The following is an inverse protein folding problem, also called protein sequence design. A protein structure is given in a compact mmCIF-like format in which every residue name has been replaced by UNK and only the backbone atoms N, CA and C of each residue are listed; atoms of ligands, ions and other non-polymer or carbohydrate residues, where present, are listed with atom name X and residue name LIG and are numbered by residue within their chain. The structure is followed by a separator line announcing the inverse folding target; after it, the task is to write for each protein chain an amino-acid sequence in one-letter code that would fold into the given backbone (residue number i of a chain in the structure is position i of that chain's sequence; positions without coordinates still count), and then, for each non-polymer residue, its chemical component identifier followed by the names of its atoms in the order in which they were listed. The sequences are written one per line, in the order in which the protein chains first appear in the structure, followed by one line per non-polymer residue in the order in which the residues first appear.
data_IF_073480034239
#
_entry.id   IF_073480034239
#
_cell.length_a   1.000
_cell.length_b   1.000
_cell.length_c   1.000
_cell.angle_alpha   90.00
_cell.angle_beta   90.00
_cell.angle_gamma   90.00
#
_symmetry.space_group_name_H-M   'P 1'
#
loop_
_entity.id
_entity.type
_entity.pdbx_description
1 polymer ?
#
# COMPACT_ATOMS: atom_id res chain seq x y z
N UNK A 1 4.20 -4.37 16.25
CA UNK A 1 3.59 -4.92 15.22
C UNK A 1 4.49 -5.33 14.12
N UNK A 2 4.19 -6.97 13.62
CA UNK A 2 5.50 -7.15 12.71
C UNK A 2 4.72 -7.74 11.83
N UNK A 3 5.61 -7.88 10.92
CA UNK A 3 5.24 -8.44 9.25
C UNK A 3 5.20 -9.67 8.94
N UNK A 4 5.58 -10.42 9.79
CA UNK A 4 5.52 -12.20 9.66
C UNK A 4 5.39 -12.93 10.86
N UNK A 5 4.47 -13.61 11.32
CA UNK A 5 2.97 -13.72 10.69
C UNK A 5 2.18 -12.56 10.32
N UNK A 6 2.09 -12.32 9.20
CA UNK A 6 0.72 -10.91 9.08
C UNK A 6 -0.41 -11.12 10.12
N UNK A 7 -0.81 -9.76 10.56
CA UNK A 7 -1.88 -9.85 11.68
C UNK A 7 -3.20 -9.55 10.50
N UNK A 8 -4.23 -10.92 10.31
CA UNK A 8 -4.89 -10.45 8.60
C UNK A 8 -6.17 -10.28 9.43
N UNK A 9 -6.41 -10.77 10.15
CA UNK A 9 -7.58 -10.69 11.38
C UNK A 9 -7.62 -8.64 11.94
N UNK A 10 -6.67 -8.44 12.54
CA UNK A 10 -6.96 -6.83 12.50
C UNK A 10 -7.06 -6.04 11.32
N UNK A 11 -5.92 -6.30 10.18
CA UNK A 11 -6.44 -6.36 8.48
C UNK A 11 -7.36 -5.94 8.15
N UNK A 12 -8.64 -7.14 8.07
CA UNK A 12 -9.96 -7.03 7.74
C UNK A 12 -10.39 -6.66 8.86
N UNK A 13 -10.39 -6.22 9.98
CA UNK A 13 -11.16 -5.36 11.05
C UNK A 13 -11.07 -3.84 10.45
N UNK A 14 -9.99 -3.52 9.91
CA UNK A 14 -9.42 -1.69 9.42
C UNK A 14 -10.39 -1.79 8.17
N UNK A 15 -10.37 -2.75 7.74
CA UNK A 15 -10.78 -2.84 5.77
C UNK A 15 -12.05 -2.61 5.97
N UNK A 16 -12.91 -3.36 7.42
CA UNK A 16 -14.65 -3.19 7.14
C UNK A 16 -14.92 -2.21 7.18
N UNK A 17 -14.50 -0.96 7.80
CA UNK A 17 -15.50 0.43 7.53
C UNK A 17 -14.52 1.51 6.97
N UNK A 18 -13.44 0.98 6.56
CA UNK A 18 -12.46 2.07 4.92
C UNK A 18 -13.53 2.47 4.01
N UNK A 19 -13.84 3.84 3.66
CA UNK A 19 -14.30 4.12 2.17
C UNK A 19 -13.07 3.81 1.57
N UNK A 20 -11.68 3.78 1.58
CA UNK A 20 -10.64 3.89 0.55
C UNK A 20 -9.34 3.26 1.46
N UNK A 21 -8.67 2.87 0.90
CA UNK A 21 -7.45 1.88 1.65
C UNK A 21 -6.33 2.50 0.31
N UNK A 22 -5.02 2.72 0.99
CA UNK A 22 -4.18 2.85 0.34
C UNK A 22 -2.77 1.97 1.38
N UNK A 23 -2.52 1.47 0.65
CA UNK A 23 -1.02 0.36 1.31
C UNK A 23 0.19 1.13 0.80
N UNK A 24 1.14 1.40 2.02
CA UNK A 24 2.28 2.24 1.69
C UNK A 24 3.65 1.31 2.18
N UNK A 25 4.86 1.50 1.25
CA UNK A 25 5.56 0.22 1.68
C UNK A 25 6.89 1.12 1.03
N UNK A 26 8.10 1.18 1.36
CA UNK A 26 9.44 1.77 0.91
C UNK A 26 9.61 0.80 0.09
N UNK A 27 9.63 -0.53 0.34
CA UNK A 27 9.92 -1.80 -0.45
C UNK A 27 9.61 -1.55 -2.22
N UNK A 28 10.18 -2.59 -3.16
CA UNK A 28 9.88 -2.32 -4.52
C UNK A 28 8.23 -2.85 -4.49
N UNK A 29 7.90 -2.56 -5.44
CA UNK A 29 6.69 -3.41 -6.37
C UNK A 29 6.18 -4.38 -6.35
N UNK A 30 7.63 -5.67 -6.84
CA UNK A 30 7.24 -6.93 -7.23
C UNK A 30 7.61 -7.42 -5.33
N UNK A 31 6.95 -8.46 -5.24
CA UNK A 31 7.73 -9.09 -3.98
C UNK A 31 7.67 -8.62 -2.87
N UNK A 32 6.53 -7.79 -2.69
CA UNK A 32 6.77 -6.94 -1.30
C UNK A 32 5.86 -7.07 -0.31
N UNK A 33 6.04 -6.29 1.01
CA UNK A 33 4.51 -7.29 2.40
C UNK A 33 3.38 -6.56 1.55
N UNK A 34 3.23 -5.51 0.94
CA UNK A 34 2.03 -5.12 0.80
C UNK A 34 1.18 -6.17 -0.29
N UNK A 35 1.75 -7.00 -0.66
CA UNK A 35 1.23 -7.95 -1.70
C UNK A 35 -0.01 -8.67 -0.53
N UNK A 36 0.75 -9.20 0.62
CA UNK A 36 0.08 -9.86 1.07
C UNK A 36 -0.80 -9.27 2.53
N UNK A 37 -0.73 -8.01 2.13
CA UNK A 37 -1.62 -6.83 2.92
C UNK A 37 -2.80 -6.90 2.20
N UNK A 38 -2.95 -6.81 0.89
CA UNK A 38 -3.49 -6.45 -0.74
C UNK A 38 -4.80 -8.24 -0.20
N UNK A 39 -4.04 -8.93 -0.16
CA UNK A 39 -4.63 -10.25 -0.20
C UNK A 39 -5.42 -10.73 0.85
N UNK A 40 -4.87 -10.04 2.24
CA UNK A 40 -5.86 -10.58 3.44
C UNK A 40 -7.05 -9.30 3.31
N UNK A 41 -6.98 -8.18 2.53
CA UNK A 41 -8.04 -7.19 2.26
C UNK A 41 -9.01 -7.98 1.12
N UNK A 42 -8.96 -8.87 0.08
CA UNK A 42 -9.62 -9.20 -0.41
C UNK A 42 -10.05 -10.53 0.02
N UNK A 43 -9.30 -11.52 0.52
CA UNK A 43 -9.78 -12.80 0.74
C UNK A 43 -11.24 -11.97 2.18
N UNK A 44 -10.75 -11.20 2.97
CA UNK A 44 -11.51 -10.90 4.07
C UNK A 44 -12.86 -10.62 3.58
N UNK A 45 -13.11 -10.43 2.07
CA UNK A 45 -14.43 -10.09 1.45
C UNK A 45 -14.29 -8.16 1.09
N UNK A 46 -13.46 -7.62 1.10
CA UNK A 46 -13.21 -6.35 1.26
C UNK A 46 -12.94 -5.61 -0.28
N UNK A 47 -12.75 -6.65 -1.32
CA UNK A 47 -12.15 -6.26 -2.61
C UNK A 47 -12.54 -5.26 -3.36
N UNK A 48 -13.93 -4.63 -2.50
CA UNK A 48 -14.57 -4.04 -4.00
C UNK A 48 -13.89 -2.54 -3.25
N UNK A 49 -13.55 -2.37 -2.21
CA UNK A 49 -13.40 -0.98 -1.85
C UNK A 49 -12.23 -0.15 -2.22
N UNK A 50 -12.45 1.09 -2.93
CA UNK A 50 -11.10 1.44 -3.83
C UNK A 50 -10.16 1.50 -2.91
N UNK A 51 -8.56 0.76 -3.59
CA UNK A 51 -7.65 0.34 -3.14
C UNK A 51 -6.53 0.38 -3.93
N UNK A 52 -5.55 1.30 -3.67
CA UNK A 52 -4.42 1.52 -4.47
C UNK A 52 -3.20 0.92 -3.39
N UNK A 53 -1.68 0.94 -4.38
CA UNK A 53 -0.93 0.12 -3.47
C UNK A 53 0.58 1.72 -3.83
N UNK A 54 1.14 2.76 -3.07
CA UNK A 54 2.14 3.47 -3.09
C UNK A 54 3.09 2.65 -2.73
N UNK A 55 4.63 2.52 -4.03
CA UNK A 55 5.55 1.82 -3.37
C UNK A 55 6.65 1.77 -4.01
N UNK A 56 7.97 1.74 -3.58
CA UNK A 56 8.99 2.23 -4.20
C UNK A 56 8.85 1.47 -5.90
N UNK A 57 10.01 1.71 -6.58
CA UNK A 57 10.07 1.46 -8.29
C UNK A 57 10.65 -0.40 -7.97
N UNK A 58 10.56 -0.97 -9.45
CA UNK A 58 11.15 -2.27 -9.05
C UNK A 58 12.95 -2.44 -9.55
N UNK A 59 13.62 -1.52 -8.86
CA UNK A 59 15.17 -1.95 -8.58
C UNK A 59 15.89 -1.89 -7.55
N UNK A 60 16.99 -1.73 -7.40
CA UNK A 60 18.04 -1.37 -5.91
C UNK A 60 17.72 0.06 -5.94
N UNK A 61 17.94 -0.03 -4.61
CA UNK A 61 17.98 1.28 -3.69
C UNK A 61 19.23 2.11 -3.81
N UNK A 62 19.61 2.79 -4.74
CA UNK A 62 20.50 4.21 -5.22
C UNK A 62 21.12 4.74 -3.89
N UNK A 63 22.17 4.64 -3.66
CA UNK A 63 22.78 5.15 -2.66
C UNK A 63 22.36 7.29 -2.29
N UNK A 64 22.26 7.43 -0.84
CA UNK A 64 21.95 8.88 -0.72
C UNK A 64 20.69 9.52 -1.45
N UNK A 65 21.38 10.62 -1.55
CA UNK A 65 20.28 11.49 -2.50
C UNK A 65 19.25 10.64 -3.93
N UNK A 66 20.10 10.07 -4.58
CA UNK A 66 19.61 8.91 -5.61
C UNK A 66 18.27 8.23 -4.95
N UNK A 67 18.50 7.99 -3.78
CA UNK A 67 17.38 6.61 -3.41
C UNK A 67 15.90 7.59 -3.17
N UNK A 68 15.92 8.75 -3.55
CA UNK A 68 14.15 9.85 -3.60
C UNK A 68 14.18 9.32 -4.72
N UNK A 69 14.74 9.01 -5.88
CA UNK A 69 14.11 9.23 -7.59
C UNK A 69 13.50 7.71 -7.55
N UNK A 70 13.56 6.37 -6.25
CA UNK A 70 12.95 5.43 -6.30
C UNK A 70 12.04 4.98 -5.48
N UNK A 71 12.51 5.75 -3.95
CA UNK A 71 11.06 5.56 -2.71
C UNK A 71 9.77 6.34 -3.13
N UNK A 72 9.07 5.80 -2.60
CA UNK A 72 7.83 6.60 -2.54
C UNK A 72 7.76 7.86 -1.79
N UNK A 73 7.05 8.91 -2.30
CA UNK A 73 7.20 10.36 -1.62
C UNK A 73 5.87 10.99 -0.96
N UNK A 74 5.74 11.45 -0.20
CA UNK A 74 4.80 12.17 0.38
C UNK A 74 3.83 12.39 -0.29
N UNK A 75 4.38 13.13 -1.55
CA UNK A 75 3.53 13.46 -3.06
C UNK A 75 3.23 12.57 -3.45
N UNK A 76 3.60 11.52 -3.65
CA UNK A 76 3.16 10.27 -4.18
C UNK A 76 1.33 9.74 -3.24
N UNK A 77 1.72 10.00 -1.84
CA UNK A 77 0.73 9.31 -1.04
C UNK A 77 -0.35 10.29 -1.46
N UNK A 78 -0.77 11.50 -1.53
CA UNK A 78 -1.42 12.72 -1.47
C UNK A 78 -2.09 12.11 -2.53
N UNK A 79 -1.60 11.94 -3.80
CA UNK A 79 -1.77 12.19 -5.17
C UNK A 79 -2.69 10.86 -5.21
N UNK A 80 -2.04 9.36 -4.89
CA UNK A 80 -2.49 8.09 -4.44
C UNK A 80 -3.81 8.37 -3.84
N UNK A 81 -4.07 9.45 -2.76
CA UNK A 81 -5.30 9.45 -2.32
C UNK A 81 -6.32 10.33 -3.15
N UNK A 82 -5.78 11.10 -3.62
CA UNK A 82 -6.70 12.00 -4.48
C UNK A 82 -7.38 11.31 -5.62
N UNK A 83 -6.46 9.85 -5.84
CA UNK A 83 -6.82 8.89 -7.39
C UNK A 83 -8.12 7.99 -6.69
N UNK A 84 -8.30 8.23 -5.74
CA UNK A 84 -9.36 7.28 -4.74
C UNK A 84 -10.65 8.13 -4.73
N UNK A 85 -10.48 9.39 -4.44
CA UNK A 85 -11.92 10.34 -4.62
C UNK A 85 -12.87 10.04 -5.10
N UNK A 86 -13.89 9.39 -5.25
CA UNK A 86 -15.21 9.81 -6.26
C UNK A 86 -15.07 10.51 -7.08
N UNK A 87 -15.41 11.04 -8.35
CA UNK A 87 -15.89 12.10 -9.13
C UNK A 87 -16.99 12.64 -8.61
N UNK A 88 -16.68 14.35 -8.54
CA UNK A 88 -17.51 15.07 -8.28
C UNK A 88 -18.73 15.17 -8.99
#
# INVERSE_FOLDING_TARGET
RWLVPLNEAYIAGQARTARRILVVDEGRHSAGVGEGVITAIVEAGFGATPLQRVVGADTYTPLAGAALAVLPADSDIVAAADNLEPSR
#
